data_IF_901869461847
#
_entry.id   IF_901869461847
#
_cell.length_a   1.000
_cell.length_b   1.000
_cell.length_c   1.000
_cell.angle_alpha   90.00
_cell.angle_beta   90.00
_cell.angle_gamma   90.00
#
_symmetry.space_group_name_H-M   'P 1'
#
loop_
_entity.id
_entity.type
_entity.pdbx_description
1 polymer ?
#
# COMPACT_ATOMS: atom_id res chain seq x y z
N UNK A 1 38.59 -0.88 5.72
CA UNK A 1 37.93 -1.58 4.62
C UNK A 1 37.53 -2.83 4.77
N UNK A 2 36.16 -3.80 4.85
CA UNK A 2 36.23 -4.98 4.94
C UNK A 2 36.49 -5.94 3.43
N UNK A 3 36.93 -6.79 3.75
CA UNK A 3 37.53 -7.86 2.44
C UNK A 3 36.50 -7.64 1.57
N UNK A 4 34.85 -7.69 2.01
CA UNK A 4 33.83 -7.93 1.00
C UNK A 4 34.00 -6.30 0.19
N UNK A 5 34.09 -5.27 0.88
CA UNK A 5 34.20 -4.03 0.35
C UNK A 5 35.18 -3.62 -0.46
N UNK A 6 36.12 -4.44 -0.17
CA UNK A 6 37.56 -4.75 -1.19
C UNK A 6 37.01 -5.22 -2.72
N UNK A 7 36.86 -6.56 -2.59
CA UNK A 7 36.17 -6.91 -3.55
C UNK A 7 35.03 -6.27 -4.26
N UNK A 8 33.91 -5.92 -3.93
CA UNK A 8 32.99 -4.91 -4.43
C UNK A 8 33.65 -3.65 -5.37
N UNK A 9 34.71 -2.71 -4.81
CA UNK A 9 35.85 -1.92 -5.62
C UNK A 9 36.55 -2.49 -6.65
N UNK A 10 36.97 -3.90 -6.65
CA UNK A 10 37.51 -4.30 -7.78
C UNK A 10 37.06 -4.90 -9.09
N UNK A 11 35.50 -5.31 -8.77
CA UNK A 11 34.92 -5.46 -9.94
C UNK A 11 33.57 -4.71 -9.83
N UNK A 12 33.14 -2.91 -9.65
CA UNK A 12 31.88 -2.48 -9.55
C UNK A 12 30.96 -3.09 -10.46
N UNK A 13 31.08 -3.51 -11.54
CA UNK A 13 29.82 -4.07 -12.43
C UNK A 13 29.38 -5.21 -12.43
N UNK A 14 30.56 -6.08 -11.57
CA UNK A 14 29.70 -7.54 -10.65
C UNK A 14 29.06 -7.05 -9.62
N UNK A 15 29.58 -6.14 -8.62
CA UNK A 15 28.86 -5.72 -7.53
C UNK A 15 27.25 -4.93 -7.70
N UNK A 16 27.06 -4.63 -8.71
CA UNK A 16 26.07 -3.98 -9.03
C UNK A 16 25.40 -5.12 -9.55
N UNK A 17 25.33 -5.96 -10.54
CA UNK A 17 24.60 -7.08 -10.66
C UNK A 17 23.94 -8.03 -9.28
N UNK A 18 25.03 -8.37 -8.45
CA UNK A 18 24.74 -8.91 -7.91
C UNK A 18 24.14 -8.57 -6.30
N UNK A 19 24.43 -7.25 -6.36
CA UNK A 19 23.34 -6.89 -5.29
C UNK A 19 22.03 -6.06 -6.03
N UNK A 20 21.82 -6.48 -7.21
CA UNK A 20 20.57 -6.24 -7.71
C UNK A 20 19.41 -7.34 -7.93
N UNK A 21 20.29 -8.39 -8.12
CA UNK A 21 19.68 -9.98 -8.24
C UNK A 21 19.48 -10.49 -6.68
N UNK A 22 20.40 -9.73 -5.38
CA UNK A 22 19.60 -9.82 -4.30
C UNK A 22 18.42 -9.37 -3.58
N UNK A 23 18.49 -7.87 -4.10
CA UNK A 23 16.99 -6.67 -3.84
C UNK A 23 16.16 -7.70 -4.57
N UNK A 24 16.22 -8.19 -5.83
CA UNK A 24 15.22 -9.04 -7.04
C UNK A 24 14.92 -9.81 -5.98
N UNK A 25 15.61 -10.95 -5.54
CA UNK A 25 15.56 -11.46 -4.73
C UNK A 25 14.55 -11.99 -2.77
N UNK A 26 14.73 -10.46 -2.86
CA UNK A 26 14.32 -10.07 -1.37
C UNK A 26 13.18 -9.41 -1.55
N UNK A 27 12.76 -8.62 -2.93
CA UNK A 27 11.48 -8.35 -3.16
C UNK A 27 10.70 -9.62 -3.55
N UNK A 28 10.94 -10.48 -4.17
CA UNK A 28 9.98 -11.61 -3.75
C UNK A 28 9.55 -12.91 -3.01
N UNK A 29 10.65 -12.75 -1.88
CA UNK A 29 10.31 -13.58 -0.92
C UNK A 29 9.79 -12.77 0.37
N UNK A 30 10.23 -11.32 0.19
CA UNK A 30 9.40 -10.60 1.27
C UNK A 30 8.65 -9.42 1.09
N UNK A 31 8.40 -8.73 -0.12
CA UNK A 31 7.76 -7.73 -0.08
C UNK A 31 6.43 -8.29 -1.37
N UNK A 32 6.70 -9.18 -2.57
CA UNK A 32 5.28 -9.24 -3.13
C UNK A 32 4.32 -10.36 -2.29
N UNK A 33 4.58 -10.97 -2.18
CA UNK A 33 2.95 -11.33 -0.59
C UNK A 33 2.91 -10.62 0.26
N UNK A 34 3.20 -9.04 0.16
CA UNK A 34 2.45 -8.73 1.12
C UNK A 34 2.26 -7.17 -0.21
N UNK A 35 2.67 -7.16 -1.00
CA UNK A 35 2.25 -6.25 -2.07
C UNK A 35 0.89 -5.80 -2.05
N UNK A 36 -0.08 -6.67 -2.35
CA UNK A 36 -1.32 -6.29 -2.53
C UNK A 36 -1.98 -5.01 -0.90
N UNK A 37 -1.76 -5.71 0.16
CA UNK A 37 -2.16 -5.01 1.00
C UNK A 37 -1.12 -3.72 1.00
N UNK A 38 0.23 -3.27 1.24
CA UNK A 38 0.81 -2.67 1.25
C UNK A 38 0.34 -1.21 -0.16
N UNK A 39 -0.10 -1.81 -1.22
CA UNK A 39 -0.56 -0.94 -2.30
C UNK A 39 -2.05 -0.26 -1.41
N UNK A 40 -2.48 -1.47 -1.49
CA UNK A 40 -3.97 -0.85 -0.99
C UNK A 40 -3.96 0.34 0.20
N UNK A 41 -2.73 0.19 0.96
CA UNK A 41 -2.98 1.16 2.14
C UNK A 41 -2.16 2.29 1.70
N UNK A 42 -1.50 2.18 0.36
CA UNK A 42 -0.80 4.08 -0.03
C UNK A 42 -1.69 4.31 -0.72
N UNK A 43 -2.71 3.47 -1.73
CA UNK A 43 -3.74 4.02 -2.53
C UNK A 43 -4.53 4.97 -1.50
N UNK A 44 -5.35 4.33 0.06
CA UNK A 44 -5.69 4.65 0.59
C UNK A 44 -5.63 5.98 1.43
N UNK A 45 -4.17 6.29 1.56
CA UNK A 45 -3.44 7.45 2.19
C UNK A 45 -3.11 8.41 0.87
N UNK A 46 -2.53 8.14 -0.26
CA UNK A 46 -2.98 9.44 -1.37
C UNK A 46 -4.29 9.66 -2.16
N UNK A 47 -5.19 9.01 -1.53
CA UNK A 47 -6.43 9.33 -2.00
C UNK A 47 -6.71 10.51 -0.41
N UNK A 48 -6.60 9.92 0.79
CA UNK A 48 -6.94 11.17 2.05
C UNK A 48 -5.95 12.33 1.56
N UNK A 49 -5.15 12.39 1.41
CA UNK A 49 -4.08 13.59 1.14
C UNK A 49 -4.23 14.28 -0.18
N UNK A 50 -4.95 13.92 -0.99
CA UNK A 50 -5.80 14.37 -2.51
C UNK A 50 -6.82 15.76 -1.97
N UNK A 51 -7.40 14.64 -1.40
CA UNK A 51 -9.06 15.59 -0.77
C UNK A 51 -8.16 16.95 0.56
N UNK A 52 -7.63 16.42 1.39
CA UNK A 52 -7.26 17.32 2.37
C UNK A 52 -6.42 18.44 1.76
N UNK A 53 -5.90 18.24 0.85
CA UNK A 53 -4.75 19.29 -0.07
C UNK A 53 -5.65 20.12 -0.95
N UNK A 54 -7.15 19.91 -1.44
CA UNK A 54 -7.98 20.52 -2.03
C UNK A 54 -9.03 21.12 -1.22
N UNK A 55 -9.34 20.59 0.18
CA UNK A 55 -9.51 21.37 1.08
C UNK A 55 -9.06 22.58 1.87
N UNK A 56 -7.68 22.45 2.34
CA UNK A 56 -7.27 23.14 3.38
C UNK A 56 -5.68 23.82 2.46
N UNK A 57 -5.17 23.19 1.45
CA UNK A 57 -4.45 23.74 0.91
C UNK A 57 -3.03 23.32 1.16
N UNK A 58 -2.05 23.03 0.56
CA UNK A 58 -0.56 22.68 1.00
C UNK A 58 -0.18 23.33 2.48
N UNK A 59 -0.21 24.89 2.50
CA UNK A 59 0.41 24.84 4.37
C UNK A 59 -0.31 24.21 4.99
N UNK A 60 -1.65 23.82 5.00
CA UNK A 60 -2.06 23.16 6.30
C UNK A 60 -1.91 21.57 6.00
N UNK A 61 -1.50 20.95 5.03
CA UNK A 61 -1.11 19.43 4.43
C UNK A 61 0.14 19.16 5.21
N UNK A 62 1.02 19.99 4.91
CA UNK A 62 2.66 19.47 5.05
C UNK A 62 2.82 18.93 6.60
N UNK A 63 2.33 19.56 7.67
CA UNK A 63 2.35 19.90 9.00
C UNK A 63 1.86 18.49 9.44
N UNK A 64 0.56 18.13 9.10
CA UNK A 64 0.11 16.74 8.65
C UNK A 64 1.14 15.52 8.14
N UNK A 65 1.48 15.49 7.18
CA UNK A 65 2.35 14.54 6.94
C UNK A 65 3.87 14.33 7.61
N UNK A 66 4.20 15.13 8.22
CA UNK A 66 5.56 15.28 9.43
C UNK A 66 5.71 16.87 10.15
N UNK A 67 5.64 16.82 10.73
CA UNK A 67 5.64 17.88 11.91
C UNK A 67 7.35 18.63 11.60
N UNK A 68 8.37 18.30 10.74
CA UNK A 68 9.40 18.33 10.87
C UNK A 68 8.90 19.37 9.04
N UNK A 69 7.86 19.51 8.50
CA UNK A 69 7.60 20.25 7.42
C UNK A 69 6.87 21.71 7.92
N UNK A 70 8.05 22.48 6.98
CA UNK A 70 6.66 23.95 6.73
C UNK A 70 7.22 24.71 5.70
N UNK A 71 5.73 25.54 5.23
CA UNK A 71 5.68 26.24 4.36
C UNK A 71 5.60 27.87 4.44
N UNK A 72 6.30 28.59 3.70
CA UNK A 72 6.23 30.08 4.08
C UNK A 72 5.28 30.23 2.37
N UNK A 73 4.98 30.06 1.85
CA UNK A 73 4.17 30.31 0.12
C UNK A 73 4.88 29.94 -1.09
N UNK A 74 5.98 30.02 -0.38
CA UNK A 74 7.28 29.70 -1.77
C UNK A 74 7.89 28.72 -1.38
N UNK A 75 8.42 28.61 0.17
CA UNK A 75 9.59 27.59 -0.02
C UNK A 75 9.09 26.55 1.25
N UNK A 76 9.54 25.16 0.58
CA UNK A 76 9.57 24.05 1.64
C UNK A 76 10.10 24.00 2.33
N UNK A 77 10.41 24.03 3.79
CA UNK A 77 11.36 23.65 4.68
C UNK A 77 11.31 21.92 5.61
N UNK A 78 12.11 21.45 5.91
CA UNK A 78 12.50 20.06 6.05
C UNK A 78 13.38 20.20 7.13
N UNK A 79 12.69 20.07 8.80
CA UNK A 79 14.01 20.38 9.63
C UNK A 79 14.71 19.43 9.78
N UNK A 80 15.92 19.23 9.76
CA UNK A 80 16.94 17.92 9.20
C UNK A 80 18.21 18.23 9.61
N UNK A 81 19.58 17.40 9.60
CA UNK A 81 20.92 17.41 10.30
C UNK A 81 21.68 17.91 8.64
N UNK A 82 21.49 19.15 8.57
CA UNK A 82 22.62 19.68 7.55
C UNK A 82 21.76 21.06 7.06
N UNK A 83 22.61 21.51 5.79
CA UNK A 83 21.88 22.56 4.77
C UNK A 83 21.91 22.07 3.36
N UNK A 84 20.73 21.87 2.61
CA UNK A 84 20.71 21.53 1.53
C UNK A 84 19.63 22.67 1.04
N UNK A 85 19.73 23.06 -0.23
CA UNK A 85 18.68 23.58 -1.00
C UNK A 85 18.65 23.60 -2.26
N UNK A 86 17.25 23.49 -2.98
CA UNK A 86 17.32 23.67 -4.58
C UNK A 86 16.32 24.58 -4.66
N UNK A 87 16.25 24.97 -5.52
CA UNK A 87 15.22 25.56 -6.83
C UNK A 87 15.04 24.58 -7.32
N UNK A 88 13.55 24.55 -7.76
CA UNK A 88 12.73 23.48 -8.60
C UNK A 88 12.41 24.26 -9.91
N UNK A 89 12.40 25.20 -9.95
CA UNK A 89 12.43 25.89 -11.16
C UNK A 89 11.47 25.66 -12.15
N UNK A 90 9.96 25.45 -11.10
CA UNK A 90 8.78 25.47 -11.55
C UNK A 90 8.06 24.00 -12.15
N UNK A 91 8.99 22.73 -11.42
CA UNK A 91 9.31 20.98 -11.67
C UNK A 91 8.13 20.79 -10.99
N UNK A 92 7.71 21.56 -9.96
CA UNK A 92 6.86 20.98 -9.16
C UNK A 92 7.78 20.01 -7.93
N UNK A 93 7.08 19.56 -6.99
CA UNK A 93 7.37 18.76 -5.98
C UNK A 93 5.99 17.54 -5.96
N UNK A 94 6.79 16.08 -5.73
CA UNK A 94 5.73 14.97 -5.92
C UNK A 94 6.04 14.52 -4.21
N UNK A 95 4.51 13.92 -3.98
CA UNK A 95 4.46 13.86 -2.59
C UNK A 95 4.00 12.72 -2.62
N UNK A 96 5.41 11.46 -1.88
CA UNK A 96 5.26 9.73 -2.02
C UNK A 96 4.87 9.37 -0.29
N UNK A 97 4.11 8.94 0.04
CA UNK A 97 3.86 8.07 0.50
C UNK A 97 4.95 6.50 0.49
N UNK A 98 5.49 6.22 2.00
CA UNK A 98 6.03 4.95 1.73
C UNK A 98 6.24 4.19 3.33
N UNK A 99 5.82 2.85 3.00
CA UNK A 99 5.81 2.16 4.46
C UNK A 99 7.09 1.68 4.93
N UNK A 100 8.49 1.94 4.22
CA UNK A 100 9.30 1.92 4.51
C UNK A 100 10.53 3.12 4.98
N UNK A 101 9.64 4.33 4.89
CA UNK A 101 10.57 5.16 5.33
C UNK A 101 10.70 5.75 6.47
N UNK A 102 9.19 5.53 7.49
CA UNK A 102 9.40 4.67 9.30
C UNK A 102 10.43 5.21 9.60
N UNK A 103 10.77 6.03 10.92
CA UNK A 103 10.28 7.20 11.35
C UNK A 103 10.25 8.60 10.37
N UNK A 104 10.84 8.54 9.67
CA UNK A 104 11.85 9.68 8.67
C UNK A 104 11.37 10.14 7.72
N UNK A 105 11.27 11.59 7.31
CA UNK A 105 10.88 11.47 5.59
C UNK A 105 12.16 11.87 5.04
N UNK A 106 12.05 11.10 3.76
CA UNK A 106 13.60 11.09 2.99
C UNK A 106 13.38 12.30 1.72
N UNK A 107 14.12 12.98 2.12
CA UNK A 107 14.58 13.83 0.67
C UNK A 107 15.93 13.96 0.22
N UNK A 108 15.39 13.58 -1.33
CA UNK A 108 16.92 13.76 -1.96
C UNK A 108 16.68 13.22 -3.12
N UNK A 109 17.34 14.60 -4.39
CA UNK A 109 16.52 14.22 -5.58
C UNK A 109 17.53 14.53 -6.53
N UNK A 110 18.73 14.40 -6.36
CA UNK A 110 19.63 14.81 -7.78
C UNK A 110 18.97 14.59 -8.71
N UNK A 111 19.56 15.72 -9.99
CA UNK A 111 19.12 16.01 -11.26
C UNK A 111 19.56 14.58 -12.01
N UNK A 112 18.78 13.61 -12.32
CA UNK A 112 17.51 13.80 -13.42
C UNK A 112 16.58 13.76 -12.80
N UNK A 113 16.15 13.30 -11.58
CA UNK A 113 15.03 12.84 -10.86
C UNK A 113 14.26 14.19 -10.54
N UNK A 114 13.02 13.91 -10.51
CA UNK A 114 11.71 14.16 -9.94
C UNK A 114 11.90 14.94 -8.40
N UNK A 115 11.58 16.47 -8.64
CA UNK A 115 11.95 16.65 -6.61
C UNK A 115 10.66 16.10 -6.19
N UNK A 116 11.23 14.95 -5.16
CA UNK A 116 10.43 14.86 -4.57
C UNK A 116 9.76 14.41 -2.70
N UNK A 117 9.14 14.15 -2.11
CA UNK A 117 8.86 14.12 -0.67
C UNK A 117 8.53 13.03 -0.07
N UNK A 118 9.39 12.23 0.32
CA UNK A 118 8.81 11.02 0.65
C UNK A 118 8.71 10.71 2.20
N UNK A 119 6.99 10.37 2.48
CA UNK A 119 6.99 10.86 3.60
C UNK A 119 6.08 9.43 4.21
N UNK A 120 6.31 9.17 5.91
CA UNK A 120 5.28 7.74 5.75
C UNK A 120 4.11 8.08 5.84
N UNK A 121 3.54 6.89 4.80
CA UNK A 121 2.15 6.25 5.16
C UNK A 121 1.26 6.44 6.20
N UNK A 122 0.21 7.08 6.24
CA UNK A 122 -0.63 6.72 7.34
C UNK A 122 -1.42 4.80 7.64
N UNK A 123 -1.65 4.78 8.63
CA UNK A 123 -2.02 3.37 9.01
C UNK A 123 -1.02 2.12 9.63
N UNK A 124 0.58 2.28 9.38
CA UNK A 124 1.63 1.86 9.34
C UNK A 124 1.13 0.89 10.62
N UNK A 125 1.42 1.72 11.58
CA UNK A 125 0.72 0.96 13.25
C UNK A 125 -0.42 -0.62 13.00
N UNK A 126 -1.38 -0.45 12.05
CA UNK A 126 -2.19 -1.21 12.16
C UNK A 126 -2.02 -2.19 10.61
N UNK A 127 -0.17 -2.20 10.06
CA UNK A 127 -0.05 -2.94 9.01
C UNK A 127 0.61 -4.08 9.39
N UNK A 128 1.54 -4.76 10.20
CA UNK A 128 2.09 -5.50 11.01
C UNK A 128 1.22 -6.00 12.35
N UNK A 129 0.28 -5.63 12.84
CA UNK A 129 -1.11 -6.24 13.65
C UNK A 129 -1.37 -7.24 12.93
N UNK A 130 -1.28 -8.55 13.00
CA UNK A 130 -1.91 -9.74 12.53
C UNK A 130 -2.81 -9.53 13.75
N UNK A 131 -3.83 -9.39 12.59
CA UNK A 131 -5.40 -9.68 12.69
C UNK A 131 -6.01 -10.85 13.80
N UNK A 132 -5.80 -10.49 15.19
CA UNK A 132 -6.12 -11.38 16.08
C UNK A 132 -7.83 -12.18 15.96
N UNK A 133 -8.58 -13.02 16.30
CA UNK A 133 -9.58 -13.65 16.36
C UNK A 133 -10.62 -12.24 17.10
N UNK A 134 -10.51 -11.13 17.54
CA UNK A 134 -11.18 -10.22 17.88
C UNK A 134 -11.50 -9.13 16.28
N UNK A 135 -10.86 -9.15 15.48
CA UNK A 135 -10.90 -9.25 14.26
C UNK A 135 -11.77 -9.66 13.37
N UNK A 136 -11.25 -10.64 13.55
CA UNK A 136 -12.71 -11.85 12.78
C UNK A 136 -14.18 -11.63 13.41
N UNK A 137 -14.03 -11.61 14.68
CA UNK A 137 -15.49 -11.61 15.50
C UNK A 137 -16.18 -10.04 14.91
N UNK A 138 -15.22 -8.73 14.84
CA UNK A 138 -15.27 -7.64 14.42
C UNK A 138 -15.86 -7.83 12.84
N UNK A 139 -15.41 -8.14 12.02
CA UNK A 139 -15.92 -8.48 10.41
C UNK A 139 -17.12 -8.85 10.18
N UNK A 140 -17.39 -10.13 11.08
CA UNK A 140 -18.60 -10.96 11.58
C UNK A 140 -20.11 -10.52 11.49
N UNK A 141 -19.29 -9.44 12.71
CA UNK A 141 -20.83 -8.51 13.52
C UNK A 141 -21.20 -7.44 12.71
N UNK A 142 -20.38 -6.93 11.46
CA UNK A 142 -20.32 -5.85 10.51
C UNK A 142 -21.73 -6.75 9.60
N UNK A 143 -20.70 -7.79 8.77
CA UNK A 143 -21.06 -8.23 7.70
C UNK A 143 -22.27 -9.38 7.62
N UNK A 144 -22.22 -9.71 8.81
CA UNK A 144 -22.61 -11.04 9.28
C UNK A 144 -21.59 -12.50 8.25
N UNK A 145 -21.86 -13.75 9.21
CA UNK A 145 -20.69 -15.03 9.00
C UNK A 145 -20.81 -15.10 7.20
N UNK A 146 -21.57 -15.33 6.74
CA UNK A 146 -21.79 -15.75 4.75
C UNK A 146 -20.90 -14.79 4.03
N UNK A 147 -21.30 -13.11 4.21
CA UNK A 147 -20.17 -12.42 4.06
C UNK A 147 -18.94 -12.57 4.12
N UNK A 148 -18.74 -12.25 5.69
CA UNK A 148 -17.16 -11.90 5.76
C UNK A 148 -16.87 -13.71 5.58
N UNK A 149 -17.19 -14.70 5.61
CA UNK A 149 -16.80 -15.88 5.06
C UNK A 149 -16.50 -15.72 3.41
N UNK A 150 -17.59 -14.83 2.49
CA UNK A 150 -16.92 -15.51 1.03
C UNK A 150 -16.12 -14.36 0.77
N UNK A 151 -15.66 -12.90 1.77
CA UNK A 151 -14.85 -12.19 1.48
C UNK A 151 -13.40 -13.08 1.86
N UNK A 152 -13.55 -13.15 2.92
CA UNK A 152 -12.48 -13.95 3.42
C UNK A 152 -11.67 -15.14 2.80
N UNK A 153 -12.57 -15.69 2.00
CA UNK A 153 -12.46 -17.42 0.91
C UNK A 153 -11.77 -16.55 -0.31
N UNK A 154 -11.64 -15.36 -0.82
CA UNK A 154 -11.75 -14.35 -2.07
C UNK A 154 -9.93 -13.64 -1.89
N UNK A 155 -9.47 -14.77 -1.22
CA UNK A 155 -7.80 -14.64 -0.85
C UNK A 155 -7.10 -14.33 -2.37
N UNK A 156 -7.64 -14.82 -3.34
CA UNK A 156 -7.42 -15.17 -4.76
C UNK A 156 -9.06 -15.39 -5.60
N UNK A 157 -8.50 -14.82 -6.64
CA UNK A 157 -9.64 -14.55 -7.63
C UNK A 157 -10.67 -16.21 -7.94
N UNK A 158 -11.89 -16.14 -7.45
CA UNK A 158 -12.45 -17.39 -7.62
C UNK A 158 -13.69 -17.16 -8.46
N UNK A 159 -14.62 -18.63 -8.80
CA UNK A 159 -15.96 -18.67 -9.22
C UNK A 159 -16.81 -18.63 -7.91
N UNK A 160 -17.98 -18.38 -8.30
CA UNK A 160 -19.04 -18.72 -7.32
C UNK A 160 -18.99 -20.51 -7.03
N UNK A 161 -18.94 -21.30 -7.87
CA UNK A 161 -18.80 -22.73 -7.79
C UNK A 161 -17.71 -23.17 -6.81
N UNK A 162 -16.27 -22.67 -6.97
CA UNK A 162 -15.43 -22.65 -6.03
C UNK A 162 -15.66 -22.59 -4.74
N UNK A 163 -16.30 -21.16 -4.84
CA UNK A 163 -16.16 -20.90 -3.46
C UNK A 163 -17.59 -21.28 -2.86
N UNK A 164 -18.87 -22.36 -3.27
CA UNK A 164 -19.94 -22.67 -2.67
C UNK A 164 -18.96 -24.30 -2.36
N UNK A 165 -17.87 -24.34 -3.07
CA UNK A 165 -17.15 -26.18 -2.80
C UNK A 165 -16.73 -26.05 -1.45
N UNK A 166 -15.86 -24.52 -1.52
CA UNK A 166 -14.78 -24.46 0.04
C UNK A 166 -15.33 -24.47 1.15
N UNK A 167 -16.59 -23.22 0.64
CA UNK A 167 -17.34 -23.20 1.95
C UNK A 167 -18.21 -23.98 2.66
N UNK A 168 -18.59 -25.12 1.43
CA UNK A 168 -19.62 -26.05 1.38
C UNK A 168 -21.53 -25.04 1.67
N UNK A 169 -21.09 -24.30 0.92
CA UNK A 169 -22.61 -23.29 1.04
C UNK A 169 -23.08 -24.06 -0.32
N UNK A 170 -24.26 -23.64 -0.34
CA UNK A 170 -25.27 -23.90 -1.52
C UNK A 170 -24.98 -22.19 -2.71
N UNK A 171 -24.49 -22.54 -3.88
CA UNK A 171 -24.53 -21.48 -4.78
C UNK A 171 -25.24 -20.73 -5.21
N UNK A 172 -26.09 -20.09 -4.82
CA UNK A 172 -27.37 -20.03 -4.86
C UNK A 172 -27.06 -18.71 -3.33
N UNK A 173 -26.76 -19.02 -2.17
CA UNK A 173 -26.20 -18.69 -1.14
C UNK A 173 -25.00 -17.49 -1.59
N UNK A 174 -23.74 -18.42 -2.18
CA UNK A 174 -22.81 -17.78 -2.47
C UNK A 174 -23.05 -16.64 -3.43
N UNK A 175 -23.96 -16.63 -4.60
CA UNK A 175 -24.34 -15.59 -5.26
C UNK A 175 -24.67 -14.42 -4.82
N UNK A 176 -25.78 -14.84 -3.88
CA UNK A 176 -26.43 -13.67 -3.28
C UNK A 176 -25.33 -12.67 -2.20
N UNK A 177 -24.95 -13.32 -1.23
CA UNK A 177 -23.17 -12.57 -0.82
C UNK A 177 -21.99 -12.09 -1.73
N UNK A 178 -22.56 -12.55 -2.84
CA UNK A 178 -21.34 -11.99 -3.83
C UNK A 178 -21.84 -10.76 -4.44
N UNK A 179 -23.35 -10.93 -4.51
CA UNK A 179 -23.86 -9.45 -5.30
C UNK A 179 -23.71 -8.72 -4.15
N UNK A 180 -24.45 -9.08 -2.93
CA UNK A 180 -24.26 -7.82 -2.04
C UNK A 180 -23.05 -7.05 -2.04
N UNK A 181 -22.05 -7.55 -1.85
CA UNK A 181 -20.54 -7.72 -1.86
C UNK A 181 -19.92 -6.80 -2.73
N UNK A 182 -20.14 -7.40 -3.87
CA UNK A 182 -20.43 -6.54 -5.53
C UNK A 182 -20.86 -4.92 -5.27
N UNK A 183 -22.02 -5.06 -5.31
CA UNK A 183 -22.62 -3.61 -4.69
C UNK A 183 -22.05 -2.92 -3.79
N UNK A 184 -21.81 -2.98 -2.63
CA UNK A 184 -21.40 -2.39 -1.83
C UNK A 184 -19.64 -2.03 -2.23
N UNK A 185 -19.01 -2.41 -3.43
CA UNK A 185 -17.98 -1.84 -3.96
C UNK A 185 -16.62 -2.55 -3.23
N UNK A 186 -17.21 -3.67 -2.39
CA UNK A 186 -16.25 -4.96 -1.63
C UNK A 186 -15.37 -5.84 -3.63
N UNK A 187 -16.06 -5.99 -3.92
CA UNK A 187 -15.80 -6.88 -4.84
C UNK A 187 -15.57 -5.88 -6.04
N UNK A 188 -15.15 -7.21 -7.48
CA UNK A 188 -15.29 -6.69 -8.94
C UNK A 188 -15.57 -8.21 -9.06
N UNK A 189 -16.16 -8.23 -10.37
CA UNK A 189 -16.15 -9.24 -11.06
C UNK A 189 -15.86 -9.22 -13.01
N UNK A 190 -14.71 -10.17 -13.45
CA UNK A 190 -14.72 -10.24 -14.62
C UNK A 190 -15.12 -11.70 -15.10
N UNK A 191 -15.23 -11.74 -16.77
CA UNK A 191 -15.50 -13.38 -17.27
C UNK A 191 -14.07 -13.57 -18.02
N UNK A 192 -14.05 -14.63 -17.71
CA UNK A 192 -12.45 -14.97 -18.26
C UNK A 192 -13.20 -16.90 -18.90
N UNK A 193 -13.60 -16.18 -20.00
CA UNK A 193 -14.32 -17.02 -21.23
C UNK A 193 -15.41 -17.82 -20.62
N UNK A 194 -15.64 -18.96 -20.32
CA UNK A 194 -17.07 -19.25 -20.00
C UNK A 194 -17.54 -19.23 -18.49
N UNK A 195 -16.01 -18.34 -17.91
CA UNK A 195 -16.39 -18.47 -15.98
C UNK A 195 -16.67 -16.64 -15.88
N UNK A 196 -17.09 -16.98 -14.35
CA UNK A 196 -17.35 -15.78 -14.07
C UNK A 196 -16.32 -15.68 -12.44
N UNK A 197 -15.11 -14.63 -12.70
CA UNK A 197 -14.71 -14.90 -11.07
C UNK A 197 -14.96 -12.96 -10.73
N UNK A 198 -14.78 -13.53 -9.07
CA UNK A 198 -14.63 -12.34 -8.52
C UNK A 198 -13.55 -12.35 -7.71
N UNK A 199 -12.89 -11.13 -7.57
CA UNK A 199 -11.82 -10.42 -6.96
C UNK A 199 -12.23 -9.50 -6.13
N UNK A 200 -10.96 -9.47 -5.26
CA UNK A 200 -11.56 -8.49 -3.72
C UNK A 200 -10.73 -7.03 -4.75
N UNK A 201 -11.84 -5.67 -4.36
CA UNK A 201 -11.38 -4.51 -4.89
C UNK A 201 -10.22 -4.20 -3.46
N UNK A 202 -9.81 -2.92 -3.87
CA UNK A 202 -8.69 -2.63 -2.42
C UNK A 202 -9.50 -2.48 -1.25
N UNK A 203 -10.73 -1.65 -1.61
CA UNK A 203 -11.32 -1.72 -0.17
C UNK A 203 -11.77 -2.78 0.60
N UNK A 204 -12.51 -3.88 -0.44
CA UNK A 204 -12.88 -5.47 0.45
C UNK A 204 -10.95 -5.79 1.06
N UNK A 205 -10.12 -5.74 0.05
CA UNK A 205 -8.80 -6.42 0.89
C UNK A 205 -8.59 -5.70 2.42
N UNK A 206 -8.75 -4.25 1.97
CA UNK A 206 -8.49 -3.59 3.65
C UNK A 206 -9.42 -3.91 4.15
N UNK A 207 -10.93 -4.42 4.34
CA UNK A 207 -11.21 -4.96 5.58
C UNK A 207 -11.36 -6.08 5.74
N UNK A 208 -10.99 -7.17 4.61
CA UNK A 208 -10.25 -8.33 5.14
C UNK A 208 -9.18 -8.55 6.19
N UNK A 209 -8.26 -7.75 5.47
CA UNK A 209 -6.92 -7.50 6.26
C UNK A 209 -7.41 -6.59 7.99
N UNK A 210 -8.23 -5.99 7.94
CA UNK A 210 -8.59 -5.77 9.58
C UNK A 210 -9.21 -6.27 10.11
N UNK A 211 -10.19 -7.54 10.07
CA UNK A 211 -10.87 -8.44 10.05
C UNK A 211 -10.39 -9.77 9.69
N UNK A 212 -9.67 -10.49 9.98
CA UNK A 212 -8.87 -11.60 10.20
C UNK A 212 -7.98 -12.05 10.14
#
# INVERSE_FOLDING_TARGET
>A
RSPGGRALLADPARAVRELADLLETAWHVLVEPEWPRLRALLEADIAFHSRRLAEVGLEALLPELDRRLSWDGRTLTVDWHGEYGRDLGGQGLVLMPSVFSWPDVISGFEPPWQPTLVYPARGLAGLWTEPGAAGAQALVRLLGRGRAAVLAALADPATTSDLAHRLRLAPSSVSAHLAVLRDAGLLTSRRYGHRVLYERTPLGMALAASGG
#
